data_IF_549243902756
#
_entry.id   IF_549243902756
#
_cell.length_a   1.000
_cell.length_b   1.000
_cell.length_c   1.000
_cell.angle_alpha   90.00
_cell.angle_beta   90.00
_cell.angle_gamma   90.00
#
_symmetry.space_group_name_H-M   'P 1'
#
loop_
_entity.id
_entity.type
_entity.pdbx_description
1 polymer ?
#
# COMPACT_ATOMS: atom_id res chain seq x y z
N UNK A 1 -2.55 7.54 7.98
CA UNK A 1 -3.10 6.45 8.16
C UNK A 1 -4.43 6.60 8.51
N UNK A 2 -5.79 5.89 7.77
CA UNK A 2 -6.83 6.24 8.03
C UNK A 2 -7.43 4.80 8.27
N UNK A 3 -8.59 4.72 9.38
CA UNK A 3 -9.52 3.96 9.66
C UNK A 3 -10.83 4.13 9.27
N UNK A 4 -11.49 3.22 7.67
CA UNK A 4 -12.23 3.51 7.22
C UNK A 4 -12.64 2.58 6.17
N UNK A 5 -13.24 3.03 4.91
CA UNK A 5 -13.51 2.20 3.74
C UNK A 5 -13.16 2.70 3.06
N UNK A 6 -12.18 2.03 1.95
CA UNK A 6 -11.54 2.38 0.56
C UNK A 6 -12.00 3.22 -0.10
N UNK A 7 -13.35 2.25 -0.35
CA UNK A 7 -14.55 2.97 -1.64
C UNK A 7 -14.85 3.96 -1.60
N UNK A 8 -14.62 4.50 -0.10
CA UNK A 8 -15.02 6.14 0.37
C UNK A 8 -13.93 6.99 0.10
N UNK A 9 -12.89 6.77 -0.31
CA UNK A 9 -11.93 7.53 0.01
C UNK A 9 -11.94 8.52 -1.64
N UNK A 10 -11.52 9.85 -1.20
CA UNK A 10 -11.89 10.71 -2.36
C UNK A 10 -10.36 12.25 -2.11
N UNK A 11 -9.62 11.54 -1.42
CA UNK A 11 -8.69 12.49 -1.32
C UNK A 11 -7.31 12.29 -1.96
N UNK A 12 -7.41 11.04 -2.50
CA UNK A 12 -6.23 10.15 -3.25
C UNK A 12 -6.94 10.34 -5.00
N UNK A 13 -5.83 10.32 -5.87
CA UNK A 13 -5.77 9.91 -6.88
C UNK A 13 -6.68 8.53 -7.02
N UNK A 14 -5.68 7.47 -6.66
CA UNK A 14 -5.77 6.15 -6.98
C UNK A 14 -5.80 5.12 -6.08
N UNK A 15 -6.69 4.78 -5.74
CA UNK A 15 -7.07 3.76 -4.62
C UNK A 15 -6.59 2.27 -5.28
N UNK A 16 -5.57 1.12 -4.47
CA UNK A 16 -5.06 -0.03 -4.78
C UNK A 16 -6.02 -1.02 -4.41
N UNK A 17 -6.42 -1.95 -5.36
CA UNK A 17 -7.17 -3.33 -5.07
C UNK A 17 -6.44 -4.54 -4.83
N UNK A 18 -6.97 -5.30 -3.88
CA UNK A 18 -6.01 -6.43 -3.00
C UNK A 18 -6.74 -7.12 -4.13
N UNK A 19 -6.60 -7.86 -5.53
CA UNK A 19 -7.43 -8.37 -6.57
C UNK A 19 -6.29 -9.87 -6.52
N UNK A 20 -7.40 -11.18 -6.97
CA UNK A 20 -7.02 -12.01 -7.48
C UNK A 20 -6.27 -12.20 -8.73
N UNK A 21 -5.53 -13.30 -9.23
CA UNK A 21 -5.00 -13.37 -10.34
C UNK A 21 -5.98 -13.62 -11.75
N UNK A 22 -7.18 -13.41 -11.47
CA UNK A 22 -8.12 -13.33 -12.69
C UNK A 22 -8.28 -11.94 -12.98
N UNK A 23 -8.34 -10.79 -11.96
CA UNK A 23 -8.95 -9.54 -11.83
C UNK A 23 -10.55 -9.23 -11.64
N UNK A 24 -11.49 -10.49 -11.79
CA UNK A 24 -12.83 -10.50 -12.00
C UNK A 24 -13.53 -10.52 -10.81
N UNK A 25 -13.13 -10.07 -10.07
CA UNK A 25 -13.88 -9.72 -8.72
C UNK A 25 -13.64 -10.61 -7.79
N UNK A 26 -14.19 -10.67 -6.64
CA UNK A 26 -14.46 -11.59 -5.60
C UNK A 26 -14.62 -11.49 -4.16
N UNK A 27 -14.51 -11.57 -2.98
CA UNK A 27 -14.74 -10.99 -1.59
C UNK A 27 -13.97 -10.20 -1.16
N UNK A 28 -14.04 -9.65 0.15
CA UNK A 28 -13.48 -8.33 1.23
C UNK A 28 -13.04 -7.29 0.38
N UNK A 29 -12.13 -6.35 -0.25
CA UNK A 29 -12.02 -5.25 -0.24
C UNK A 29 -12.47 -5.57 -2.30
N UNK A 30 -11.74 -6.37 -2.95
CA UNK A 30 -12.30 -6.65 -4.17
C UNK A 30 -13.62 -6.32 -4.41
N UNK A 31 -14.81 -7.51 -3.47
CA UNK A 31 -15.59 -7.44 -3.90
C UNK A 31 -16.47 -6.24 -3.51
N UNK A 32 -16.30 -5.49 -2.28
CA UNK A 32 -16.39 -4.18 -1.86
C UNK A 32 -16.20 -2.46 -3.27
N UNK A 33 -14.89 -2.72 -3.77
CA UNK A 33 -14.57 -2.48 -4.66
C UNK A 33 -14.88 -2.27 -6.31
N UNK A 34 -15.34 -3.29 -6.75
CA UNK A 34 -16.22 -4.24 -7.73
C UNK A 34 -18.20 -2.93 -7.60
N UNK A 35 -18.77 -3.25 -6.21
CA UNK A 35 -19.57 -3.28 -5.88
C UNK A 35 -19.98 -1.81 -6.06
N UNK A 36 -18.68 -0.90 -5.49
CA UNK A 36 -18.84 0.46 -5.97
C UNK A 36 -18.37 1.28 -7.19
N UNK A 37 -17.34 0.54 -7.67
CA UNK A 37 -17.47 0.97 -9.29
C UNK A 37 -18.37 0.74 -10.38
N UNK A 38 -19.21 0.08 -10.30
CA UNK A 38 -20.44 -0.68 -11.08
C UNK A 38 -19.85 -1.60 -12.02
N UNK A 39 -20.26 -1.99 -13.47
CA UNK A 39 -20.24 -3.14 -14.05
C UNK A 39 -18.77 -2.77 -14.96
N UNK A 40 -18.89 -1.51 -15.38
CA UNK A 40 -17.91 -1.26 -16.41
C UNK A 40 -16.62 -1.68 -15.76
N UNK A 41 -16.10 -1.48 -14.70
CA UNK A 41 -14.80 -2.20 -13.69
C UNK A 41 -14.43 -3.44 -14.67
N UNK A 42 -15.27 -4.02 -13.91
CA UNK A 42 -15.43 -5.63 -14.12
C UNK A 42 -14.64 -5.75 -16.03
N UNK A 43 -15.59 -5.15 -16.95
CA UNK A 43 -15.27 -5.70 -18.50
C UNK A 43 -14.04 -4.26 -18.82
N UNK A 44 -13.42 -3.78 -18.02
CA UNK A 44 -12.03 -3.04 -18.13
C UNK A 44 -11.20 -4.09 -17.59
N UNK A 45 -10.97 -4.93 -16.15
CA UNK A 45 -10.78 -5.72 -16.06
C UNK A 45 -10.41 -7.27 -17.04
N UNK A 46 -11.38 -7.32 -17.36
CA UNK A 46 -11.19 -8.48 -18.61
C UNK A 46 -10.65 -8.43 -19.93
N UNK A 47 -10.80 -7.37 -20.14
CA UNK A 47 -9.66 -6.89 -21.38
C UNK A 47 -8.04 -6.85 -20.77
N UNK A 48 -7.80 -7.04 -19.24
CA UNK A 48 -6.21 -6.79 -18.94
C UNK A 48 -6.14 -8.54 -18.98
N UNK A 49 -6.84 -9.62 -18.88
CA UNK A 49 -6.10 -10.87 -19.07
C UNK A 49 -5.44 -11.77 -17.68
N UNK A 50 -5.79 -10.95 -16.73
CA UNK A 50 -5.11 -11.34 -15.42
C UNK A 50 -4.01 -10.46 -15.07
N UNK A 51 -3.49 -10.88 -13.87
CA UNK A 51 -2.59 -10.29 -13.31
C UNK A 51 -1.99 -11.72 -12.43
N UNK A 52 -0.37 -10.99 -12.68
CA UNK A 52 0.51 -12.44 -11.50
C UNK A 52 0.82 -11.34 -10.47
N UNK A 53 0.85 -12.96 -9.45
CA UNK A 53 1.26 -12.55 -8.12
C UNK A 53 2.05 -11.52 -7.87
N UNK A 54 2.27 -10.45 -7.17
CA UNK A 54 3.76 -9.19 -7.25
C UNK A 54 2.96 -8.30 -8.32
N UNK A 55 2.76 -8.57 -9.22
CA UNK A 55 2.40 -7.42 -10.30
C UNK A 55 1.04 -6.51 -10.05
N UNK A 56 1.06 -5.20 -10.53
CA UNK A 56 -0.30 -4.18 -10.55
C UNK A 56 -0.55 -3.82 -12.01
N UNK A 57 -1.69 -3.88 -12.21
CA UNK A 57 -2.36 -3.23 -13.51
C UNK A 57 -3.34 -2.20 -13.18
N UNK A 58 -3.29 -0.88 -13.85
CA UNK A 58 -4.38 0.10 -13.97
C UNK A 58 -5.16 0.41 -14.53
N UNK A 59 -6.65 0.55 -13.89
CA UNK A 59 -7.73 0.88 -14.67
C UNK A 59 -8.33 2.26 -14.37
N UNK A 60 -9.53 2.49 -15.14
CA UNK A 60 -10.42 3.49 -14.15
C UNK A 60 -11.17 3.51 -13.35
N UNK A 61 -11.22 4.26 -12.57
CA UNK A 61 -12.31 3.90 -11.28
C UNK A 61 -14.14 3.78 -11.76
N UNK A 62 -14.70 4.01 -12.33
CA UNK A 62 -15.52 4.48 -12.90
C UNK A 62 -16.50 5.43 -11.72
N UNK A 63 -17.60 4.35 -10.70
CA UNK A 63 -18.25 5.29 -9.89
C UNK A 63 -17.37 5.18 -8.38
N UNK A 64 -16.40 5.07 -8.46
CA UNK A 64 -15.91 5.45 -7.10
C UNK A 64 -15.52 6.67 -7.40
N UNK A 65 -15.46 7.70 -6.29
CA UNK A 65 -14.85 8.35 -5.95
C UNK A 65 -13.78 9.21 -6.12
N UNK A 66 -12.50 8.08 -6.76
CA UNK A 66 -11.20 8.43 -7.05
C UNK A 66 -11.22 8.21 -8.62
N UNK A 67 -9.98 8.24 -8.97
CA UNK A 67 -9.75 8.85 -10.80
C UNK A 67 -9.28 6.81 -11.43
N UNK A 68 -8.41 6.48 -10.12
CA UNK A 68 -7.89 5.50 -10.59
C UNK A 68 -8.18 4.04 -9.90
N UNK A 69 -8.22 2.89 -9.89
CA UNK A 69 -7.64 1.45 -9.41
C UNK A 69 -6.65 0.64 -9.65
N UNK A 70 -5.60 0.70 -9.39
CA UNK A 70 -4.30 0.07 -9.28
C UNK A 70 -4.54 -1.82 -8.74
N UNK A 71 -4.66 -2.34 -9.54
CA UNK A 71 -4.81 -3.72 -9.08
C UNK A 71 -3.91 -4.56 -8.91
N UNK A 72 -3.22 -5.06 -7.56
CA UNK A 72 -2.30 -6.23 -7.52
C UNK A 72 -2.75 -7.38 -6.76
N UNK A 73 -1.77 -8.37 -6.66
CA UNK A 73 -2.43 -9.89 -6.32
C UNK A 73 -0.91 -9.94 -5.61
N UNK A 74 -1.90 -9.94 -3.96
CA UNK A 74 -0.56 -10.38 -3.02
C UNK A 74 -0.76 -11.63 -3.14
N UNK A 75 0.81 -12.45 -2.23
CA UNK A 75 0.48 -13.26 -1.91
C UNK A 75 -0.41 -14.39 -1.26
N UNK A 76 -0.73 -15.45 -1.67
CA UNK A 76 -1.41 -16.76 -0.71
C UNK A 76 -0.16 -17.22 0.25
N UNK A 77 -0.64 -16.41 2.27
CA UNK A 77 0.35 -16.96 2.90
C UNK A 77 0.63 -18.55 2.92
N UNK A 78 1.69 -19.48 2.76
CA UNK A 78 2.29 -20.74 2.79
C UNK A 78 3.37 -20.96 3.78
N UNK A 79 3.27 -20.66 4.82
CA UNK A 79 4.50 -20.64 5.69
C UNK A 79 5.67 -19.57 5.67
N UNK A 80 5.75 -18.84 4.49
CA UNK A 80 7.24 -17.99 4.52
C UNK A 80 8.59 -18.27 3.46
N UNK A 81 7.78 -19.74 3.06
CA UNK A 81 9.09 -20.51 2.35
C UNK A 81 8.71 -20.05 0.69
N UNK A 82 7.97 -19.43 0.28
CA UNK A 82 7.41 -19.63 -0.75
C UNK A 82 7.74 -18.40 -1.67
N UNK A 83 8.74 -17.09 -1.26
CA UNK A 83 9.01 -15.64 -1.42
C UNK A 83 7.94 -14.97 -1.36
N UNK A 84 6.84 -15.51 0.00
CA UNK A 84 5.57 -14.82 0.21
C UNK A 84 5.83 -13.14 0.58
N UNK A 85 7.01 -13.00 1.42
CA UNK A 85 7.71 -11.72 1.39
C UNK A 85 8.19 -10.48 0.57
N UNK A 86 8.94 -11.41 -0.41
CA UNK A 86 9.52 -10.65 -1.65
C UNK A 86 7.93 -10.35 -2.57
N UNK A 87 6.84 -11.03 -2.68
CA UNK A 87 6.18 -10.93 -3.47
C UNK A 87 5.22 -10.24 -3.09
N UNK A 88 5.07 -9.78 -1.59
CA UNK A 88 4.53 -8.60 -0.68
C UNK A 88 4.43 -7.46 -1.07
N UNK A 89 6.08 -7.58 -0.82
CA UNK A 89 7.34 -6.32 -0.85
C UNK A 89 6.96 -6.14 -2.55
N UNK A 90 6.47 -6.61 -3.21
CA UNK A 90 6.76 -6.57 -4.92
C UNK A 90 5.32 -5.27 -5.06
N UNK A 91 4.32 -6.23 -4.80
CA UNK A 91 2.66 -5.46 -4.68
C UNK A 91 2.79 -4.06 -4.34
N UNK A 92 3.57 -3.71 -3.64
CA UNK A 92 3.60 -2.50 -2.70
C UNK A 92 4.50 -1.35 -4.08
N UNK A 93 5.65 -1.92 -4.08
CA UNK A 93 6.76 -1.12 -5.03
C UNK A 93 6.23 -1.16 -6.29
N UNK A 94 5.44 -2.30 -7.17
CA UNK A 94 4.74 -2.46 -8.49
C UNK A 94 3.70 -1.22 -8.24
N UNK A 95 2.93 -1.40 -7.94
CA UNK A 95 1.52 -0.07 -7.06
C UNK A 95 2.21 1.31 -7.29
N UNK A 96 3.49 1.30 -6.81
CA UNK A 96 3.96 2.59 -6.43
C UNK A 96 4.33 2.93 -8.42
N UNK A 97 5.03 2.17 -8.69
CA UNK A 97 5.64 2.20 -9.71
C UNK A 97 4.79 2.74 -11.20
N UNK A 98 3.79 1.72 -11.10
CA UNK A 98 2.27 2.09 -11.98
C UNK A 98 2.09 3.35 -11.62
N UNK A 99 1.46 3.95 -10.69
CA UNK A 99 1.35 5.44 -10.30
C UNK A 99 2.37 6.23 -10.73
N UNK A 100 3.71 6.22 -10.35
CA UNK A 100 4.57 7.11 -10.98
C UNK A 100 4.70 7.26 -12.31
N UNK A 101 4.72 6.24 -13.08
CA UNK A 101 5.02 6.17 -14.69
C UNK A 101 3.75 6.33 -14.87
N UNK A 102 2.35 6.89 -14.62
CA UNK A 102 0.87 7.60 -14.95
C UNK A 102 0.88 8.76 -14.03
N UNK A 103 2.06 9.33 -13.43
CA UNK A 103 1.68 10.75 -12.85
C UNK A 103 1.15 10.86 -11.99
N UNK A 104 0.19 9.28 -11.06
CA UNK A 104 -0.31 9.50 -10.24
C UNK A 104 0.37 10.31 -8.99
N UNK A 105 0.08 10.92 -8.15
CA UNK A 105 0.58 11.57 -7.36
C UNK A 105 0.28 11.14 -5.70
N UNK A 106 -0.88 10.64 -5.41
CA UNK A 106 -1.61 10.09 -4.30
C UNK A 106 -2.02 8.78 -4.45
N UNK A 107 -2.20 7.79 -3.72
CA UNK A 107 -2.45 6.69 -3.51
C UNK A 107 -2.69 6.40 -2.14
N UNK A 108 -4.10 5.56 -2.18
CA UNK A 108 -4.34 5.01 -1.01
C UNK A 108 -4.18 3.51 -1.13
N UNK A 109 -3.69 2.36 -0.08
CA UNK A 109 -3.16 1.03 0.35
C UNK A 109 -4.48 0.64 0.81
N UNK A 110 -5.04 -0.66 0.81
CA UNK A 110 -5.78 -1.80 1.82
C UNK A 110 -4.28 -2.11 2.72
N UNK A 111 -4.49 -3.06 3.19
CA UNK A 111 -3.60 -4.22 4.06
C UNK A 111 -3.95 -5.15 2.90
N UNK A 112 -2.83 -5.35 2.59
CA UNK A 112 -2.81 -6.68 1.49
C UNK A 112 -2.51 -7.75 2.02
N UNK A 113 -2.71 -9.37 1.53
CA UNK A 113 -2.79 -10.50 1.72
C UNK A 113 -3.28 -10.98 3.41
N UNK A 114 -3.88 -10.01 3.96
CA UNK A 114 -3.96 -10.46 5.61
C UNK A 114 -5.08 -10.80 5.99
N UNK A 115 -6.11 -10.83 4.80
CA UNK A 115 -7.66 -11.33 5.08
C UNK A 115 -7.73 -13.03 4.70
N UNK A 116 -8.09 -13.10 3.89
CA UNK A 116 -8.37 -14.59 3.22
C UNK A 116 -7.19 -14.97 2.64
N UNK A 117 -6.14 -14.74 1.94
CA UNK A 117 -4.55 -14.91 2.32
C UNK A 117 -3.72 -15.22 3.35
N UNK A 118 -4.32 -14.84 4.56
CA UNK A 118 -4.01 -15.33 5.69
C UNK A 118 -1.91 -14.86 6.24
N UNK A 119 -1.44 -13.78 5.14
CA UNK A 119 -0.83 -13.44 5.99
C UNK A 119 -0.30 -12.87 7.21
N UNK A 120 0.50 -13.18 8.12
CA UNK A 120 0.41 -12.51 9.24
C UNK A 120 0.51 -10.90 9.26
N UNK A 121 -0.54 -10.84 10.21
CA UNK A 121 -0.66 -9.13 10.06
C UNK A 121 0.63 -8.03 10.68
N UNK A 122 1.49 -8.56 11.59
CA UNK A 122 2.51 -7.76 11.94
C UNK A 122 3.53 -7.60 11.32
N UNK A 123 4.13 -9.02 10.13
CA UNK A 123 4.96 -9.57 9.33
C UNK A 123 4.24 -8.46 8.13
N UNK A 124 3.38 -8.58 7.70
CA UNK A 124 2.78 -8.00 6.45
C UNK A 124 3.00 -6.10 6.45
N UNK A 125 2.25 -5.88 7.85
CA UNK A 125 2.42 -4.14 8.25
C UNK A 125 3.95 -3.97 8.08
N UNK A 126 4.70 -4.73 8.34
CA UNK A 126 6.01 -4.87 8.37
C UNK A 126 6.87 -4.17 7.41
N UNK A 127 6.09 -5.41 5.97
CA UNK A 127 7.21 -5.62 4.58
C UNK A 127 6.43 -4.24 3.97
N UNK A 128 4.84 -3.49 4.07
CA UNK A 128 4.25 -2.97 3.32
C UNK A 128 4.63 -1.44 3.83
N UNK A 129 5.18 -1.15 5.62
CA UNK A 129 5.62 0.17 5.41
C UNK A 129 6.90 0.24 5.15
N UNK A 130 7.97 -0.59 5.52
CA UNK A 130 9.44 -1.01 5.04
C UNK A 130 9.35 -0.37 3.32
N UNK A 131 8.56 -1.28 2.52
CA UNK A 131 8.66 -0.90 1.13
C UNK A 131 8.35 0.45 0.36
N UNK A 132 7.28 0.61 1.32
CA UNK A 132 6.62 2.25 1.01
C UNK A 132 7.53 3.03 0.98
N UNK A 133 8.26 3.21 2.54
CA UNK A 133 9.04 4.07 2.35
C UNK A 133 10.37 3.90 1.79
N UNK A 134 10.94 3.08 1.49
CA UNK A 134 11.99 2.42 0.40
C UNK A 134 11.72 3.61 -0.74
N UNK A 135 10.75 2.76 -1.45
CA UNK A 135 10.36 3.55 -2.30
C UNK A 135 10.22 5.18 -2.95
N UNK A 136 9.34 5.89 -1.35
CA UNK A 136 9.24 7.21 -1.22
C UNK A 136 10.80 8.07 -1.19
N UNK A 137 11.47 7.25 -0.63
CA UNK A 137 13.02 8.01 -1.08
C UNK A 137 13.72 7.62 -1.99
N UNK A 138 13.49 6.61 -2.74
CA UNK A 138 14.16 6.73 -4.27
C UNK A 138 13.52 7.24 -4.98
N UNK A 139 12.39 7.80 -4.82
CA UNK A 139 11.20 9.09 -6.12
C UNK A 139 11.18 10.18 -5.33
N UNK A 140 11.97 11.00 -5.06
CA UNK A 140 11.79 11.81 -4.34
C UNK A 140 11.15 12.88 -5.06
N UNK A 141 9.93 13.68 -4.50
CA UNK A 141 9.04 14.86 -5.12
C UNK A 141 8.08 13.93 -6.42
N UNK A 142 7.95 12.42 -6.28
CA UNK A 142 7.27 11.92 -7.06
C UNK A 142 5.95 11.76 -6.73
N UNK A 143 5.54 11.37 -5.65
CA UNK A 143 4.54 11.25 -4.38
C UNK A 143 3.92 11.85 -3.59
N UNK A 144 3.09 13.08 -3.39
CA UNK A 144 2.79 13.83 -2.77
C UNK A 144 2.06 13.04 -1.32
N UNK A 145 1.65 12.03 -1.63
CA UNK A 145 0.36 11.29 -0.75
C UNK A 145 0.39 9.73 -0.53
N UNK A 146 0.95 9.06 0.28
CA UNK A 146 0.79 7.19 0.22
C UNK A 146 0.00 7.28 1.57
N UNK A 147 -0.91 6.56 1.66
CA UNK A 147 -1.87 6.44 3.15
C UNK A 147 -2.39 4.98 2.72
N UNK A 148 -2.85 4.32 3.81
CA UNK A 148 -3.47 3.01 4.27
C UNK A 148 -4.32 3.79 4.51
N UNK A 149 -5.61 2.58 4.07
CA UNK A 149 -6.95 3.10 4.57
C UNK A 149 -7.16 1.61 5.17
N UNK A 150 -7.61 1.64 6.18
CA UNK A 150 -7.86 0.13 7.12
C UNK A 150 -9.23 -0.10 7.86
N UNK A 151 -9.83 -1.06 7.47
CA UNK A 151 -11.13 -1.43 7.58
C UNK A 151 -11.50 -1.46 9.36
N UNK A 152 -10.84 -2.64 9.96
CA UNK A 152 -10.88 -2.43 11.66
C UNK A 152 -9.85 -1.97 12.29
N UNK A 153 -9.89 -2.08 13.27
CA UNK A 153 -9.22 -1.47 14.69
C UNK A 153 -7.40 -2.00 15.10
N UNK A 154 -7.72 -3.65 14.85
CA UNK A 154 -6.53 -4.49 14.87
C UNK A 154 -5.69 -4.68 13.65
N UNK A 155 -5.95 -4.20 12.36
CA UNK A 155 -5.14 -3.85 11.95
C UNK A 155 -4.82 -2.33 11.51
N UNK A 156 -5.38 -1.57 11.72
CA UNK A 156 -5.09 -0.08 11.57
C UNK A 156 -3.82 0.11 12.94
N UNK A 157 -4.12 -0.62 14.00
CA UNK A 157 -3.06 -0.73 15.00
C UNK A 157 -1.91 -1.22 14.82
N UNK A 158 -1.64 -2.37 13.78
CA UNK A 158 -0.46 -3.31 13.48
C UNK A 158 0.46 -2.19 12.79
N UNK A 159 -0.41 -1.72 11.58
CA UNK A 159 0.20 -0.56 10.67
C UNK A 159 0.81 0.76 11.41
N UNK A 160 -0.09 1.08 12.42
CA UNK A 160 0.59 2.19 13.00
C UNK A 160 1.38 1.85 14.04
N UNK A 161 1.98 0.76 14.14
CA UNK A 161 3.20 0.70 15.39
C UNK A 161 3.87 0.70 14.08
N UNK A 162 4.50 -0.31 13.31
CA UNK A 162 5.14 0.06 12.15
C UNK A 162 5.55 1.04 11.79
N UNK A 163 4.81 2.25 11.26
CA UNK A 163 5.13 3.39 10.97
C UNK A 163 6.01 4.71 12.06
N UNK A 164 5.03 3.89 13.27
CA UNK A 164 5.48 4.87 14.23
C UNK A 164 7.19 4.61 14.63
N UNK A 165 7.47 3.27 14.67
CA UNK A 165 8.68 2.76 14.87
C UNK A 165 9.53 3.02 14.06
N UNK A 166 8.74 3.36 12.42
CA UNK A 166 10.10 4.06 11.69
C UNK A 166 10.07 5.87 11.84
N UNK A 167 9.49 6.50 12.19
CA UNK A 167 9.26 7.91 12.41
C UNK A 167 10.03 7.92 14.05
N UNK A 168 10.35 7.17 14.65
CA UNK A 168 11.27 7.12 16.38
C UNK A 168 13.09 6.55 15.38
N UNK A 169 12.70 6.07 14.58
CA UNK A 169 14.20 5.76 14.29
C UNK A 169 14.79 6.69 13.27
N UNK A 170 14.04 7.08 12.54
CA UNK A 170 14.56 8.42 11.55
C UNK A 170 15.03 9.65 12.56
N UNK A 171 14.35 9.80 13.35
CA UNK A 171 14.12 11.12 14.55
C UNK A 171 15.54 10.80 15.10
N UNK A 172 16.46 9.87 15.88
CA UNK A 172 17.26 8.86 16.51
C UNK A 172 18.31 9.22 15.45
N UNK A 173 18.64 8.67 14.37
CA UNK A 173 19.17 8.92 13.40
C UNK A 173 19.14 10.39 12.41
N UNK A 174 18.91 11.19 12.74
CA UNK A 174 18.82 12.24 12.32
C UNK A 174 20.30 13.03 12.11
N UNK A 175 20.85 13.54 11.53
CA UNK A 175 21.88 14.26 11.23
C UNK A 175 21.93 15.42 12.04
N UNK A 176 20.57 16.64 12.26
CA UNK A 176 20.80 17.12 12.98
C UNK A 176 20.75 17.01 14.73
N UNK A 177 20.26 15.65 15.00
CA UNK A 177 19.70 15.29 16.82
C UNK A 177 21.54 15.30 17.07
N UNK A 178 22.59 14.18 15.74
CA UNK A 178 24.01 14.45 16.30
C UNK A 178 24.29 15.50 16.00
N UNK A 179 24.40 16.46 15.36
CA UNK A 179 24.95 18.23 16.00
C UNK A 179 24.77 18.38 17.22
N UNK A 180 23.16 18.32 17.68
CA UNK A 180 22.92 18.48 18.85
C UNK A 180 23.29 17.84 19.57
N UNK A 181 23.95 16.41 20.07
CA UNK A 181 24.34 15.53 20.90
C UNK A 181 25.62 16.02 20.96
N UNK A 182 26.69 15.99 19.56
CA UNK A 182 27.84 16.63 19.52
C UNK A 182 28.15 18.23 20.40
N UNK A 183 27.18 18.86 20.40
CA UNK A 183 27.62 20.07 20.74
C UNK A 183 27.06 19.90 22.46
N UNK A 184 26.12 19.36 23.29
CA UNK A 184 25.75 19.21 24.13
C UNK A 184 27.38 18.48 24.98
N UNK A 185 27.94 17.67 24.23
CA UNK A 185 29.41 16.75 24.68
C UNK A 185 30.25 17.74 24.61
N UNK A 186 30.28 18.40 24.08
CA UNK A 186 31.24 19.45 23.73
C UNK A 186 31.68 20.69 24.50
N UNK A 187 30.49 20.56 25.84
CA UNK A 187 29.77 22.05 26.66
C UNK A 187 29.67 23.12 25.91
N UNK A 188 28.96 23.24 24.32
CA UNK A 188 28.93 24.16 23.85
C UNK A 188 27.43 24.95 24.37
N UNK A 189 26.86 24.07 24.35
CA UNK A 189 25.50 24.39 24.95
C UNK A 189 25.03 24.47 26.80
#
# INVERSE_FOLDING_TARGET
>A
MVKGDITKISDVEAIVNAANKSLLGGGGVDGAIHRAAGPKLLEECKALHGCNTGEAKLTNAYNLPCKYVIHTVGPVWGGGKRKEAQLLADCYRNSLQVAVDHKIRSVAFPSISTGAYRYPLEEAAKIAVATVNEFIEDHPGELDLVEWVLFDQKTYEAYDTKLSQLIVSRIVHSPRLDEINRALMDGLI
#
